data_IF_205676590079
#
_entry.id   IF_205676590079
#
_cell.length_a   1.000
_cell.length_b   1.000
_cell.length_c   1.000
_cell.angle_alpha   90.00
_cell.angle_beta   90.00
_cell.angle_gamma   90.00
#
_symmetry.space_group_name_H-M   'P 1'
#
loop_
_entity.id
_entity.type
_entity.pdbx_description
1 polymer ?
#
# COMPACT_ATOMS: atom_id res chain seq x y z
N UNK A 1 17.75 18.60 -2.81
CA UNK A 1 18.29 17.54 -2.18
C UNK A 1 19.25 16.65 -2.70
N UNK A 2 18.95 16.23 -3.87
CA UNK A 2 20.17 15.33 -4.53
C UNK A 2 20.88 16.15 -5.30
N UNK A 3 21.08 17.22 -5.70
CA UNK A 3 22.40 17.60 -6.53
C UNK A 3 23.40 18.11 -5.43
N UNK A 4 22.57 18.83 -4.41
CA UNK A 4 23.64 18.77 -2.38
C UNK A 4 24.32 18.00 -2.61
N UNK A 5 23.82 16.56 -2.25
CA UNK A 5 24.01 15.40 -1.97
C UNK A 5 25.49 14.82 -3.23
N UNK A 6 25.11 14.56 -3.96
CA UNK A 6 25.63 14.45 -5.17
C UNK A 6 27.26 15.42 -5.08
N UNK A 7 27.26 16.76 -5.32
CA UNK A 7 27.89 17.80 -5.46
C UNK A 7 28.74 17.84 -3.93
N UNK A 8 28.55 17.15 -2.96
CA UNK A 8 29.36 17.09 -1.86
C UNK A 8 30.17 15.15 -2.13
N UNK A 9 29.01 14.65 -2.34
CA UNK A 9 29.94 12.91 -2.86
C UNK A 9 31.19 13.25 -3.68
N UNK A 10 30.86 13.46 -4.74
CA UNK A 10 31.43 13.92 -5.96
C UNK A 10 33.08 14.71 -5.55
N UNK A 11 33.12 15.93 -4.86
CA UNK A 11 33.89 16.71 -4.78
C UNK A 11 35.18 15.92 -3.34
N UNK A 12 34.81 15.21 -2.54
CA UNK A 12 35.21 14.28 -1.57
C UNK A 12 35.52 12.85 -1.67
N UNK A 13 34.78 12.04 -2.55
CA UNK A 13 34.62 10.52 -2.62
C UNK A 13 35.81 10.31 -3.98
N UNK A 14 36.56 10.50 -4.00
CA UNK A 14 37.58 10.16 -4.97
C UNK A 14 37.52 8.94 -5.84
N UNK A 15 37.18 8.07 -4.73
CA UNK A 15 36.97 6.37 -5.59
C UNK A 15 35.80 6.05 -5.37
N UNK A 16 34.48 6.89 -5.73
CA UNK A 16 33.27 6.41 -5.83
C UNK A 16 33.36 5.54 -6.85
N UNK A 17 32.38 4.54 -6.70
CA UNK A 17 32.69 3.85 -8.17
C UNK A 17 31.16 3.89 -8.86
N UNK A 18 29.86 3.92 -7.80
CA UNK A 18 28.70 3.67 -8.67
C UNK A 18 27.69 4.88 -7.07
N UNK A 19 26.39 4.79 -8.35
CA UNK A 19 25.62 5.56 -7.47
C UNK A 19 24.02 5.26 -8.00
N UNK A 20 23.11 4.42 -7.05
CA UNK A 20 21.39 3.62 -6.97
C UNK A 20 21.03 4.72 -6.82
N UNK A 21 20.00 4.74 -7.12
CA UNK A 21 19.07 6.11 -7.53
C UNK A 21 17.41 5.03 -7.48
N UNK A 22 16.62 5.00 -5.99
CA UNK A 22 15.37 4.27 -5.98
C UNK A 22 14.59 5.39 -6.36
N UNK A 23 13.66 5.29 -7.66
CA UNK A 23 12.23 5.90 -7.46
C UNK A 23 10.96 5.55 -7.26
N UNK A 24 10.21 5.14 -8.02
CA UNK A 24 8.81 3.88 -8.24
C UNK A 24 8.03 4.40 -9.29
N UNK A 25 6.92 3.48 -9.27
CA UNK A 25 5.93 3.36 -10.05
C UNK A 25 5.21 4.81 -10.76
N UNK A 26 5.48 6.01 -9.50
CA UNK A 26 4.63 7.28 -10.25
C UNK A 26 5.67 7.94 -11.22
N UNK A 27 6.53 7.10 -11.84
CA UNK A 27 7.45 6.97 -13.39
C UNK A 27 6.67 7.25 -14.19
N UNK A 28 5.33 6.05 -14.19
CA UNK A 28 4.17 6.46 -15.29
C UNK A 28 3.15 6.52 -15.41
N UNK A 29 2.47 7.62 -14.20
CA UNK A 29 1.39 7.87 -14.05
C UNK A 29 1.45 9.34 -13.29
N UNK A 30 0.97 10.38 -13.89
CA UNK A 30 -0.35 11.61 -12.91
C UNK A 30 -1.01 11.93 -12.14
N UNK A 31 -1.20 12.01 -10.86
CA UNK A 31 -2.36 12.10 -9.92
C UNK A 31 -3.64 12.83 -10.04
N UNK A 32 -3.11 13.39 -11.09
CA UNK A 32 -4.09 14.84 -10.94
C UNK A 32 -5.21 15.04 -11.98
N UNK A 33 -6.16 15.17 -11.52
CA UNK A 33 -7.47 15.93 -12.30
C UNK A 33 -7.36 16.57 -13.83
N UNK A 34 -8.18 16.43 -14.68
CA UNK A 34 -9.52 15.67 -14.69
C UNK A 34 -9.79 14.06 -15.36
N UNK A 35 -11.15 14.01 -14.77
CA UNK A 35 -12.26 12.74 -15.61
C UNK A 35 -13.31 12.97 -15.36
N UNK A 36 -14.13 12.73 -16.48
CA UNK A 36 -15.35 13.45 -17.06
C UNK A 36 -16.23 12.92 -17.04
N UNK A 37 -17.78 13.59 -16.46
CA UNK A 37 -18.67 13.03 -15.55
C UNK A 37 -19.87 13.76 -16.64
N UNK A 38 -20.96 13.05 -17.12
CA UNK A 38 -22.25 13.59 -17.22
C UNK A 38 -23.32 12.28 -17.91
N UNK A 39 -24.50 12.04 -16.47
CA UNK A 39 -26.10 12.08 -17.28
C UNK A 39 -26.73 11.98 -16.54
N UNK A 40 -27.96 11.73 -16.06
CA UNK A 40 -29.32 11.54 -14.93
C UNK A 40 -30.37 11.49 -15.60
N UNK A 41 -30.81 10.52 -14.90
CA UNK A 41 -32.27 10.14 -14.57
C UNK A 41 -32.68 9.40 -13.45
N UNK A 42 -33.82 9.71 -12.46
CA UNK A 42 -33.84 8.96 -11.50
C UNK A 42 -35.27 8.49 -10.90
N UNK A 43 -34.89 7.28 -10.13
CA UNK A 43 -35.94 6.45 -9.65
C UNK A 43 -35.50 6.18 -8.11
N UNK A 44 -36.36 5.91 -6.82
CA UNK A 44 -35.91 5.15 -6.11
C UNK A 44 -36.04 4.12 -5.28
N UNK A 45 -34.93 3.31 -4.84
CA UNK A 45 -35.21 2.21 -4.33
C UNK A 45 -34.21 2.52 -2.87
N UNK A 46 -34.70 1.77 -1.62
CA UNK A 46 -34.10 0.99 -0.36
C UNK A 46 -32.40 0.97 -0.65
N UNK A 47 -32.43 0.68 -1.44
CA UNK A 47 -30.63 0.32 -1.25
C UNK A 47 -29.95 1.59 -1.84
N UNK A 48 -30.28 3.14 -1.90
CA UNK A 48 -30.21 4.15 -2.54
C UNK A 48 -29.15 4.41 -1.34
N UNK A 49 -27.92 5.27 -1.93
CA UNK A 49 -27.19 5.47 -1.26
C UNK A 49 -27.76 7.19 -0.76
N UNK A 50 -27.34 7.36 0.60
CA UNK A 50 -27.03 8.88 1.40
C UNK A 50 -27.04 9.62 0.40
N UNK A 51 -28.06 10.97 0.43
CA UNK A 51 -27.77 12.09 -0.13
C UNK A 51 -26.54 12.79 0.09
N UNK A 52 -26.09 13.31 -1.42
CA UNK A 52 -24.70 13.77 -0.73
C UNK A 52 -24.39 15.61 -0.61
N UNK A 53 -25.87 15.99 -0.50
CA UNK A 53 -26.17 17.12 0.03
C UNK A 53 -27.24 17.95 0.51
N UNK A 54 -27.01 18.36 1.98
CA UNK A 54 -27.63 18.97 2.86
C UNK A 54 -27.92 17.53 4.06
N UNK A 55 -27.95 18.16 5.72
CA UNK A 55 -27.49 17.39 6.73
C UNK A 55 -29.11 16.77 6.68
N UNK A 56 -29.09 15.26 7.24
CA UNK A 56 -30.83 14.62 7.19
C UNK A 56 -30.61 13.54 8.33
N UNK A 57 -31.19 13.67 9.65
CA UNK A 57 -30.95 13.52 10.91
C UNK A 57 -31.25 12.22 10.85
N UNK A 58 -32.03 11.31 9.64
CA UNK A 58 -31.87 10.04 9.86
C UNK A 58 -30.91 9.21 9.59
N UNK A 59 -29.83 10.16 8.57
CA UNK A 59 -28.60 9.18 8.75
C UNK A 59 -27.64 9.44 9.84
N UNK A 60 -27.53 10.54 10.94
CA UNK A 60 -26.66 10.88 12.23
C UNK A 60 -27.48 9.76 12.89
N UNK A 61 -28.61 9.61 12.94
CA UNK A 61 -29.15 8.25 13.73
C UNK A 61 -28.55 6.70 13.53
N UNK A 62 -28.51 6.54 12.05
CA UNK A 62 -27.91 5.10 11.72
C UNK A 62 -26.66 5.33 11.88
N UNK A 63 -25.77 6.68 11.53
CA UNK A 63 -24.30 6.48 12.12
C UNK A 63 -23.98 6.48 12.94
N UNK A 64 -24.79 6.82 14.55
CA UNK A 64 -24.39 6.97 15.50
C UNK A 64 -25.16 5.04 15.59
N UNK A 65 -26.00 4.66 15.28
CA UNK A 65 -26.39 3.31 15.42
C UNK A 65 -25.24 2.40 15.18
N UNK A 66 -24.71 2.25 13.79
CA UNK A 66 -23.56 1.81 13.80
C UNK A 66 -22.39 1.71 14.16
N UNK A 67 -22.21 3.60 14.90
CA UNK A 67 -20.69 3.08 16.12
C UNK A 67 -21.20 2.55 17.09
N UNK A 68 -22.08 3.13 17.39
CA UNK A 68 -22.37 2.02 19.12
C UNK A 68 -22.84 0.83 18.61
N UNK A 69 -23.38 0.07 17.86
CA UNK A 69 -22.83 -1.45 17.82
C UNK A 69 -21.70 -2.23 17.47
N UNK A 70 -21.01 -1.41 16.39
CA UNK A 70 -20.02 -2.08 15.98
C UNK A 70 -18.39 -1.08 16.02
N UNK A 71 -18.26 -1.53 18.25
CA UNK A 71 -17.26 -1.28 18.71
C UNK A 71 -15.67 -1.89 18.17
N UNK A 72 -16.00 -2.94 17.25
CA UNK A 72 -15.07 -3.21 16.30
C UNK A 72 -15.03 -3.19 14.58
N UNK A 73 -13.94 -2.44 14.28
CA UNK A 73 -14.06 -2.07 12.51
C UNK A 73 -13.73 -3.40 12.06
N UNK A 74 -14.57 -3.83 10.87
CA UNK A 74 -14.46 -5.24 10.91
C UNK A 74 -13.09 -5.22 9.78
N UNK A 75 -12.64 -6.32 9.13
CA UNK A 75 -11.28 -6.54 8.42
C UNK A 75 -12.11 -7.46 7.43
N UNK A 76 -12.20 -5.74 6.31
CA UNK A 76 -12.41 -6.31 4.63
C UNK A 76 -11.76 -5.60 3.87
N UNK A 77 -11.79 -5.50 2.95
CA UNK A 77 -11.27 -4.64 1.79
C UNK A 77 -12.16 -3.59 1.16
N UNK A 78 -11.96 -2.57 1.69
CA UNK A 78 -12.68 -1.76 1.16
C UNK A 78 -12.03 -1.16 -0.12
N UNK A 79 -12.28 -1.79 -1.24
CA UNK A 79 -11.72 -1.10 -2.70
C UNK A 79 -12.90 -1.77 -3.52
N UNK A 80 -12.87 -1.65 -5.08
CA UNK A 80 -13.43 -1.96 -6.31
C UNK A 80 -13.13 -3.08 -6.56
N UNK A 81 -14.65 -3.59 -6.87
CA UNK A 81 -14.34 -5.64 -7.14
C UNK A 81 -12.73 -5.85 -8.62
N UNK A 82 -12.73 -5.15 -9.17
CA UNK A 82 -11.55 -4.97 -10.21
C UNK A 82 -10.09 -5.07 -9.45
N UNK A 83 -9.94 -4.43 -8.49
CA UNK A 83 -8.77 -4.64 -7.56
C UNK A 83 -8.99 -5.56 -6.95
N UNK A 84 -9.86 -6.17 -6.23
CA UNK A 84 -9.97 -7.65 -5.31
C UNK A 84 -9.55 -8.71 -6.33
N UNK A 85 -10.32 -8.64 -7.32
CA UNK A 85 -10.25 -10.28 -8.14
C UNK A 85 -9.26 -10.14 -9.18
N UNK A 86 -8.46 -9.25 -9.82
CA UNK A 86 -7.61 -9.54 -11.00
C UNK A 86 -6.08 -8.76 -10.11
N UNK A 87 -4.70 -9.44 -10.38
CA UNK A 87 -4.19 -8.43 -10.60
C UNK A 87 -3.94 -7.36 -11.05
N UNK A 88 -3.67 -6.41 -10.18
CA UNK A 88 -3.61 -5.24 -10.44
C UNK A 88 -2.43 -4.21 -9.71
N UNK A 89 -1.74 -4.64 -9.18
CA UNK A 89 -0.63 -4.00 -8.53
C UNK A 89 0.58 -5.17 -8.33
N UNK A 90 1.84 -4.41 -8.67
CA UNK A 90 2.89 -5.68 -8.41
C UNK A 90 3.50 -5.53 -6.80
N UNK A 91 3.87 -6.33 -6.05
CA UNK A 91 4.91 -5.94 -4.91
C UNK A 91 6.17 -5.68 -4.84
N UNK A 92 7.23 -4.99 -4.36
CA UNK A 92 8.34 -5.03 -3.80
C UNK A 92 8.31 -5.05 -2.39
N UNK A 93 9.40 -6.24 -2.23
CA UNK A 93 9.99 -6.58 -0.72
C UNK A 93 11.49 -5.21 -0.80
N UNK A 94 11.33 -4.71 0.30
CA UNK A 94 12.70 -3.80 0.68
C UNK A 94 14.08 -4.61 0.65
N UNK A 95 13.97 -5.96 0.62
CA UNK A 95 15.03 -6.92 1.31
C UNK A 95 15.59 -7.04 -0.56
N UNK A 96 14.31 -7.20 -1.72
CA UNK A 96 14.47 -8.15 -2.81
C UNK A 96 15.05 -6.42 -3.38
N UNK A 97 14.68 -5.12 -3.19
CA UNK A 97 15.18 -4.02 -3.49
C UNK A 97 16.47 -3.67 -3.32
N UNK A 98 17.02 -3.50 -1.99
CA UNK A 98 18.42 -3.76 -1.31
C UNK A 98 19.33 -5.18 -2.24
N UNK A 99 18.98 -5.81 -2.27
CA UNK A 99 19.47 -6.76 -3.06
C UNK A 99 19.87 -6.36 -4.21
N UNK A 100 18.77 -5.78 -5.10
CA UNK A 100 18.70 -5.74 -6.53
C UNK A 100 20.10 -4.44 -6.72
N UNK A 101 19.84 -3.34 -5.52
CA UNK A 101 20.84 -2.21 -5.22
C UNK A 101 22.31 -2.57 -5.13
N UNK A 102 22.49 -3.61 -4.43
CA UNK A 102 23.87 -4.66 -3.87
C UNK A 102 24.40 -4.96 -5.56
N UNK A 103 23.61 -5.98 -6.16
CA UNK A 103 23.58 -6.34 -7.17
C UNK A 103 24.23 -4.84 -8.19
N UNK A 104 23.10 -4.22 -8.57
CA UNK A 104 23.22 -3.19 -9.31
C UNK A 104 24.95 -2.52 -9.17
N UNK A 105 25.35 -2.13 -7.99
CA UNK A 105 26.75 -1.82 -7.27
C UNK A 105 27.59 -3.08 -7.47
N UNK A 106 27.76 -3.83 -7.38
CA UNK A 106 28.65 -4.83 -7.62
C UNK A 106 29.01 -5.44 -8.62
N UNK A 107 28.05 -5.87 -9.97
CA UNK A 107 28.34 -6.16 -11.24
C UNK A 107 28.66 -5.25 -12.17
N UNK A 108 29.86 -6.14 -12.66
CA UNK A 108 30.72 -5.10 -13.13
C UNK A 108 30.24 -4.88 -15.08
N UNK A 109 29.27 -6.07 -14.99
CA UNK A 109 28.84 -6.29 -16.60
C UNK A 109 28.08 -5.42 -16.64
N UNK A 110 27.11 -4.27 -15.99
CA UNK A 110 26.48 -3.43 -16.35
C UNK A 110 27.09 -2.26 -15.92
N UNK A 111 28.25 -2.06 -15.89
CA UNK A 111 28.84 -0.62 -15.73
C UNK A 111 28.38 0.40 -16.97
N UNK A 112 27.90 1.43 -16.95
CA UNK A 112 27.21 1.52 -18.36
C UNK A 112 27.83 3.72 -18.21
N UNK A 113 27.95 4.16 -18.92
CA UNK A 113 28.62 5.24 -18.86
C UNK A 113 27.35 6.36 -18.83
N UNK A 114 25.78 5.54 -19.34
CA UNK A 114 24.49 6.57 -20.07
C UNK A 114 23.56 5.73 -18.03
N UNK A 115 23.91 4.66 -17.57
CA UNK A 115 23.38 4.20 -16.62
C UNK A 115 22.47 3.19 -17.40
N UNK A 116 21.89 2.48 -16.02
CA UNK A 116 20.30 1.65 -16.76
C UNK A 116 19.88 1.46 -15.57
N UNK A 117 18.14 1.77 -15.91
CA UNK A 117 17.13 1.64 -15.30
C UNK A 117 16.32 0.44 -15.29
N UNK A 118 16.40 -0.32 -13.93
CA UNK A 118 15.57 -1.64 -13.81
C UNK A 118 14.08 -1.51 -12.67
N UNK A 119 13.23 -2.31 -13.47
CA UNK A 119 12.26 -2.76 -12.07
C UNK A 119 13.05 -3.47 -11.04
N UNK A 120 12.01 -3.14 -10.39
CA UNK A 120 12.23 -4.08 -8.74
C UNK A 120 10.84 -4.49 -8.08
N UNK A 121 10.88 -5.48 -8.61
CA UNK A 121 9.28 -6.60 -8.62
C UNK A 121 9.30 -7.64 -7.86
N UNK A 122 8.40 -8.43 -7.02
CA UNK A 122 8.62 -9.61 -6.29
C UNK A 122 8.85 -10.84 -6.99
N UNK A 123 7.89 -10.47 -8.34
CA UNK A 123 7.86 -11.65 -9.55
C UNK A 123 6.70 -11.86 -9.69
N UNK A 124 6.13 -13.22 -9.14
CA UNK A 124 4.54 -13.72 -9.04
C UNK A 124 3.89 -12.54 -9.25
N UNK A 125 2.84 -12.51 -9.89
CA UNK A 125 1.44 -11.87 -9.66
C UNK A 125 0.66 -12.17 -8.36
N UNK A 126 -0.54 -11.48 -7.93
CA UNK A 126 -0.97 -12.11 -6.75
C UNK A 126 -2.36 -10.99 -6.95
N UNK A 127 -3.48 -11.91 -6.50
CA UNK A 127 -4.89 -11.19 -5.99
C UNK A 127 -5.16 -10.80 -5.16
N UNK A 128 -5.64 -9.84 -4.50
CA UNK A 128 -5.81 -9.47 -3.20
C UNK A 128 -6.65 -10.12 -2.41
N UNK A 129 -7.87 -10.66 -3.22
CA UNK A 129 -8.72 -11.68 -3.10
C UNK A 129 -8.11 -13.47 -2.44
N UNK A 130 -6.74 -13.40 -3.26
CA UNK A 130 -5.99 -14.52 -2.57
C UNK A 130 -5.32 -14.07 -1.21
N UNK A 131 -4.67 -13.00 -0.83
CA UNK A 131 -4.26 -12.85 0.00
C UNK A 131 -4.66 -12.47 1.27
N UNK A 132 -5.59 -11.22 1.17
CA UNK A 132 -6.26 -10.80 1.96
C UNK A 132 -6.66 -11.55 3.55
N UNK A 133 -7.62 -12.90 2.98
CA UNK A 133 -7.86 -13.46 3.98
C UNK A 133 -6.59 -14.13 4.99
N UNK A 134 -5.50 -14.12 4.01
CA UNK A 134 -4.53 -14.92 5.05
C UNK A 134 -3.50 -13.78 6.02
N UNK A 135 -3.97 -12.69 5.27
CA UNK A 135 -3.47 -11.38 6.35
C UNK A 135 -4.21 -10.93 7.20
N UNK A 136 -5.56 -11.45 7.09
CA UNK A 136 -6.16 -11.55 8.63
C UNK A 136 -6.34 -12.46 9.46
N UNK A 137 -6.02 -13.34 9.02
CA UNK A 137 -5.73 -14.59 10.20
C UNK A 137 -4.22 -14.26 10.77
N UNK A 138 -3.20 -13.70 10.07
CA UNK A 138 -2.11 -13.34 10.62
C UNK A 138 -2.26 -12.41 11.31
N UNK A 139 -3.01 -11.35 11.39
CA UNK A 139 -2.97 -10.05 12.33
C UNK A 139 -4.53 -11.26 13.90
N UNK A 140 -4.56 -12.27 13.12
CA UNK A 140 -5.53 -12.77 14.28
C UNK A 140 -7.09 -12.00 14.40
N UNK A 141 -7.54 -11.53 13.31
CA UNK A 141 -8.97 -11.00 13.64
C UNK A 141 -9.63 -11.92 12.58
N UNK A 142 -11.18 -11.67 13.10
CA UNK A 142 -12.09 -12.33 12.55
C UNK A 142 -11.77 -11.93 10.86
N UNK A 143 -11.93 -12.83 10.15
CA UNK A 143 -12.20 -13.12 8.44
C UNK A 143 -13.41 -13.47 8.19
N UNK A 144 -14.32 -12.21 7.54
CA UNK A 144 -15.94 -12.33 6.57
C UNK A 144 -15.85 -12.90 5.81
N UNK A 145 -16.75 -13.84 5.58
CA UNK A 145 -17.10 -14.50 4.37
C UNK A 145 -17.06 -13.50 3.31
N UNK A 146 -17.80 -12.93 3.27
CA UNK A 146 -18.19 -11.29 2.27
C UNK A 146 -16.58 -10.22 2.64
N UNK A 147 -15.78 -9.83 1.81
CA UNK A 147 -14.96 -9.05 2.56
C UNK A 147 -15.12 -7.84 1.45
N UNK A 148 -15.09 -7.62 -0.21
CA UNK A 148 -15.46 -6.54 -0.66
C UNK A 148 -16.32 -5.95 0.16
N UNK A 149 -15.94 -4.51 0.33
CA UNK A 149 -17.20 -3.28 0.69
C UNK A 149 -16.64 -1.88 0.34
N UNK A 150 -17.04 -1.98 -0.95
CA UNK A 150 -16.46 -1.08 -2.30
C UNK A 150 -16.70 0.33 -1.67
N UNK A 151 -17.65 1.03 -0.62
CA UNK A 151 -17.94 2.33 -0.19
C UNK A 151 -17.31 2.31 1.23
N UNK A 152 -16.02 1.55 1.40
CA UNK A 152 -15.83 1.36 3.13
C UNK A 152 -14.31 1.96 2.99
N UNK A 153 -14.00 3.34 3.38
CA UNK A 153 -13.03 4.04 3.17
C UNK A 153 -12.07 3.98 4.68
N UNK A 154 -10.98 3.73 4.59
CA UNK A 154 -9.77 3.70 5.49
C UNK A 154 -9.71 4.69 6.36
N UNK A 155 -9.58 5.82 5.83
CA UNK A 155 -9.31 7.37 5.77
C UNK A 155 -10.69 7.72 6.96
N UNK A 156 -11.81 7.28 6.71
CA UNK A 156 -13.01 7.53 7.18
C UNK A 156 -12.99 6.31 8.30
N UNK A 157 -13.04 5.33 8.17
CA UNK A 157 -13.27 4.29 8.97
C UNK A 157 -12.22 4.45 10.06
N UNK A 158 -11.27 4.91 10.12
CA UNK A 158 -9.69 4.98 11.01
C UNK A 158 -10.03 6.96 11.12
N UNK A 159 -10.77 7.79 11.51
CA UNK A 159 -10.80 9.08 11.62
C UNK A 159 -11.49 9.00 13.41
N UNK A 160 -10.03 9.73 13.91
CA UNK A 160 -10.40 10.03 15.58
C UNK A 160 -10.37 8.88 16.44
N UNK A 161 -9.51 8.14 15.75
CA UNK A 161 -8.99 6.18 16.19
C UNK A 161 -7.52 6.83 17.01
N UNK A 162 -7.12 7.93 17.37
CA UNK A 162 -5.81 8.25 18.11
C UNK A 162 -5.77 7.69 19.45
N UNK A 163 -6.54 8.06 20.04
CA UNK A 163 -7.10 7.26 21.36
C UNK A 163 -7.10 5.95 21.46
N UNK A 164 -7.72 5.30 20.64
CA UNK A 164 -7.36 3.68 20.66
C UNK A 164 -6.25 3.07 20.27
N UNK A 165 -5.41 3.60 19.64
CA UNK A 165 -4.38 3.40 19.47
C UNK A 165 -3.00 3.52 20.10
N UNK A 166 -3.55 4.57 21.18
CA UNK A 166 -2.81 5.38 22.30
C UNK A 166 -2.73 3.93 23.32
N UNK A 167 -4.37 3.69 23.46
CA UNK A 167 -4.36 2.63 24.20
C UNK A 167 -3.63 1.00 23.99
N UNK A 168 -4.10 0.81 22.63
CA UNK A 168 -2.79 -0.45 22.16
C UNK A 168 -1.58 0.00 22.74
N UNK A 169 -1.29 0.59 22.69
CA UNK A 169 0.15 0.69 22.48
C UNK A 169 0.68 0.52 23.98
N UNK A 170 -0.30 1.25 25.12
CA UNK A 170 -0.04 1.15 26.27
C UNK A 170 -0.28 -0.18 26.69
N UNK A 171 -1.18 -0.79 26.51
CA UNK A 171 -1.94 -2.33 26.73
C UNK A 171 -0.57 -3.53 25.90
N UNK A 172 0.05 -3.09 25.44
CA UNK A 172 1.17 -4.17 24.43
C UNK A 172 2.44 -3.81 24.52
N UNK A 173 2.59 -2.82 25.56
CA UNK A 173 4.27 -2.86 25.90
C UNK A 173 4.59 -2.38 24.44
N UNK A 174 4.14 -1.73 23.57
CA UNK A 174 4.67 -1.37 21.94
C UNK A 174 5.38 0.11 22.26
N UNK A 175 6.48 0.08 21.02
CA UNK A 175 7.00 1.40 20.50
C UNK A 175 5.83 2.57 20.95
N UNK A 176 6.27 3.48 21.51
CA UNK A 176 5.71 4.76 21.77
C UNK A 176 5.37 5.44 20.14
N UNK A 177 4.08 5.33 19.51
CA UNK A 177 4.05 5.85 17.73
C UNK A 177 2.68 6.42 18.27
N UNK A 178 2.80 7.16 17.06
CA UNK A 178 1.31 8.12 16.57
C UNK A 178 0.52 7.07 15.55
N UNK A 179 -0.39 6.77 15.67
CA UNK A 179 -0.76 6.36 14.32
C UNK A 179 -0.65 6.31 13.04
N UNK A 180 -0.40 7.79 12.76
CA UNK A 180 -0.21 8.79 11.57
C UNK A 180 1.23 8.58 10.79
N UNK A 181 1.97 8.34 11.67
CA UNK A 181 3.17 7.61 11.35
C UNK A 181 3.36 6.46 11.24
N UNK A 182 2.43 5.77 11.33
CA UNK A 182 2.48 4.15 10.65
C UNK A 182 2.04 3.83 9.59
N UNK A 183 0.44 4.57 9.52
CA UNK A 183 -0.17 3.94 8.63
C UNK A 183 -0.83 6.02 7.75
N UNK A 184 -1.06 5.35 6.42
CA UNK A 184 -1.45 6.22 5.32
C UNK A 184 -2.81 5.71 4.76
N UNK A 185 -3.90 6.17 5.35
CA UNK A 185 -5.17 5.15 5.34
C UNK A 185 -5.52 5.88 4.04
N UNK A 186 -5.33 7.01 3.41
CA UNK A 186 -5.46 7.86 1.63
C UNK A 186 -4.62 6.99 1.24
N UNK A 187 -3.83 6.47 1.36
CA UNK A 187 -2.83 5.76 0.92
C UNK A 187 -3.47 4.20 0.54
N UNK A 188 -4.10 4.03 1.17
CA UNK A 188 -4.83 2.62 0.84
C UNK A 188 -6.23 2.51 0.38
N UNK A 189 -6.52 3.57 0.28
CA UNK A 189 -7.90 4.20 -0.09
C UNK A 189 -7.66 4.58 -1.87
N UNK A 190 -6.84 4.65 -1.95
CA UNK A 190 -6.26 5.36 -3.38
C UNK A 190 -5.83 3.84 -4.19
N UNK A 191 -4.96 3.05 -3.16
CA UNK A 191 -4.01 1.88 -3.83
C UNK A 191 -5.43 1.06 -4.30
N UNK A 192 -6.40 0.41 -3.56
CA UNK A 192 -7.60 -0.43 -3.55
C UNK A 192 -8.45 -0.57 -4.63
N UNK A 193 -8.58 1.46 -5.02
CA UNK A 193 -9.25 1.68 -6.23
C UNK A 193 -8.24 2.58 -7.46
N UNK A 194 -7.56 1.80 -7.32
CA UNK A 194 -6.61 2.84 -8.13
C UNK A 194 -7.01 2.50 -9.97
N UNK A 195 -7.46 3.23 -10.57
CA UNK A 195 -8.17 3.25 -11.51
C UNK A 195 -7.73 2.37 -12.95
N UNK A 196 -6.70 2.21 -12.89
CA UNK A 196 -5.88 0.79 -13.95
C UNK A 196 -4.73 0.84 -13.12
N UNK A 197 -4.51 -0.56 -13.92
CA UNK A 197 -3.33 -1.83 -13.35
C UNK A 197 -1.78 -0.94 -13.62
N UNK A 198 -1.05 -1.10 -12.45
CA UNK A 198 -0.15 -0.91 -12.06
C UNK A 198 0.81 -2.52 -12.48
N UNK A 199 1.47 -3.01 -13.67
CA UNK A 199 2.06 -3.89 -13.40
C UNK A 199 4.01 -3.64 -13.78
N UNK A 200 4.38 -3.90 -13.81
CA UNK A 200 5.66 -3.77 -14.27
C UNK A 200 6.13 -5.56 -15.08
N UNK A 201 7.25 -5.39 -15.78
CA UNK A 201 8.33 -6.23 -16.49
C UNK A 201 9.59 -6.68 -15.75
N UNK A 202 9.78 -7.45 -15.61
CA UNK A 202 11.13 -7.97 -15.03
C UNK A 202 12.13 -8.47 -15.83
N UNK A 203 11.97 -8.70 -17.13
CA UNK A 203 12.88 -9.47 -18.40
C UNK A 203 14.07 -8.64 -18.35
N UNK A 204 13.93 -7.42 -18.41
CA UNK A 204 15.14 -6.65 -18.63
C UNK A 204 16.16 -6.88 -17.16
N UNK A 205 15.75 -7.25 -15.71
CA UNK A 205 16.43 -7.66 -15.06
C UNK A 205 16.96 -8.77 -14.87
N UNK A 206 16.29 -9.85 -15.39
CA UNK A 206 16.57 -11.28 -15.85
C UNK A 206 17.47 -11.49 -16.54
N UNK A 207 17.24 -11.18 -17.88
CA UNK A 207 18.22 -10.83 -18.78
C UNK A 207 19.90 -10.13 -18.66
N UNK A 208 19.91 -9.62 -17.43
CA UNK A 208 21.22 -9.29 -17.46
C UNK A 208 21.64 -9.84 -15.39
N UNK A 209 21.06 -11.05 -15.55
CA UNK A 209 21.32 -12.20 -14.13
C UNK A 209 21.10 -11.66 -12.92
N UNK A 210 19.93 -10.95 -12.74
CA UNK A 210 19.30 -10.86 -11.44
C UNK A 210 18.08 -11.63 -11.13
N UNK A 211 18.13 -12.80 -10.77
CA UNK A 211 17.74 -14.17 -10.60
C UNK A 211 16.40 -14.13 -8.98
N UNK A 212 16.66 -12.91 -8.04
CA UNK A 212 16.53 -12.57 -7.25
C UNK A 212 14.71 -13.04 -6.70
N UNK A 213 13.22 -13.57 -6.27
CA UNK A 213 12.47 -13.12 -6.48
C UNK A 213 11.98 -13.47 -5.15
N UNK A 214 10.52 -13.08 -4.61
CA UNK A 214 9.76 -12.71 -3.54
C UNK A 214 8.50 -13.20 -3.94
N UNK A 215 7.77 -14.01 -3.10
CA UNK A 215 6.09 -14.29 -3.09
C UNK A 215 5.69 -12.82 -2.25
N UNK A 216 4.71 -12.08 -2.73
CA UNK A 216 4.23 -11.13 -2.12
C UNK A 216 3.16 -11.08 -0.72
N UNK A 217 2.18 -12.46 -0.75
CA UNK A 217 2.55 -12.87 0.14
C UNK A 217 2.98 -13.10 1.38
N UNK A 218 4.54 -13.72 1.26
CA UNK A 218 5.45 -14.63 1.85
C UNK A 218 6.26 -13.19 2.36
N UNK A 219 6.22 -12.12 1.85
CA UNK A 219 7.25 -10.79 1.77
C UNK A 219 6.24 -10.25 3.12
N UNK A 220 4.39 -9.82 2.68
CA UNK A 220 3.72 -9.26 3.74
C UNK A 220 3.72 -10.13 5.20
N UNK A 221 3.95 -11.43 5.22
CA UNK A 221 3.76 -11.90 6.41
C UNK A 221 4.94 -11.95 6.96
N UNK A 222 6.63 -11.87 6.39
CA UNK A 222 7.33 -11.51 7.01
C UNK A 222 7.09 -10.16 7.47
N UNK A 223 7.14 -9.01 6.55
CA UNK A 223 7.17 -7.71 7.61
C UNK A 223 6.25 -7.64 8.48
N UNK A 224 5.31 -8.46 8.60
CA UNK A 224 4.14 -8.36 10.09
C UNK A 224 5.03 -8.85 10.83
N UNK A 225 5.34 -10.15 10.71
CA UNK A 225 6.44 -10.59 11.74
C UNK A 225 7.57 -9.74 12.43
N UNK A 226 8.29 -8.99 11.42
CA UNK A 226 9.39 -8.08 12.14
C UNK A 226 8.39 -6.44 12.86
N UNK A 227 7.11 -6.15 12.53
CA UNK A 227 7.06 -5.46 12.97
C UNK A 227 6.42 -5.70 14.74
N UNK A 228 6.26 -7.09 14.31
CA UNK A 228 5.47 -7.26 15.98
C UNK A 228 6.65 -7.63 16.99
N UNK A 229 7.99 -8.10 16.33
CA UNK A 229 9.10 -8.28 17.01
C UNK A 229 9.99 -7.18 17.62
N UNK A 230 9.76 -6.17 16.50
CA UNK A 230 10.09 -4.66 16.81
C UNK A 230 8.99 -4.21 18.12
N UNK A 231 7.78 -5.00 18.03
CA UNK A 231 6.92 -4.27 18.95
C UNK A 231 6.33 -2.88 18.27
N UNK A 232 6.08 -2.84 16.96
CA UNK A 232 5.94 -1.55 16.21
C UNK A 232 3.76 -1.79 16.19
N UNK A 233 4.05 -3.59 16.61
CA UNK A 233 2.44 -3.71 15.99
C UNK A 233 2.13 -4.91 17.19
N UNK A 234 1.26 -5.24 17.86
CA UNK A 234 1.00 -6.33 18.89
C UNK A 234 1.22 -7.84 18.20
#
# INVERSE_FOLDING_TARGET
MMSNALDSLLSNAKNLKHVSLQTGTKHYVSLQAPFDEQKKLYYYKEEFPRMSSGTNFYYALEDLLIEKLNGKIPFVFGGTKECWEEPYIDGSDARLVADQHIWAATKSSIVSTNGQAFNSINGPSFTWKEIWPIVGKKLGVQVPQEMVVGNFLYSKAMFEKQQVWEEIVEENGLVKTKVENLANWEFLDALFRFPFKLMGSRDKVEEFGFGARYKTLNSILYWIDCMRDEKVIP
#
